data_IF_177940301670
#
_entry.id   IF_177940301670
#
_cell.length_a   1.000
_cell.length_b   1.000
_cell.length_c   1.000
_cell.angle_alpha   90.00
_cell.angle_beta   90.00
_cell.angle_gamma   90.00
#
_symmetry.space_group_name_H-M   'P 1'
#
loop_
_entity.id
_entity.type
_entity.pdbx_description
1 polymer ?
#
# COMPACT_ATOMS: atom_id res chain seq x y z
N UNK A 1 -12.77 -6.74 30.38
CA UNK A 1 -11.85 -7.54 30.48
C UNK A 1 -11.84 -8.78 29.98
N UNK A 2 -11.06 -8.27 29.00
CA UNK A 2 -11.17 -9.86 27.95
C UNK A 2 -12.40 -10.31 27.15
N UNK A 3 -12.40 -10.31 25.93
CA UNK A 3 -10.98 -11.26 25.12
C UNK A 3 -11.33 -10.63 23.66
N UNK A 4 -10.26 -10.71 23.02
CA UNK A 4 -9.86 -10.05 21.41
C UNK A 4 -10.07 -11.16 20.62
N UNK A 5 -10.52 -10.46 19.31
CA UNK A 5 -10.98 -10.87 18.22
C UNK A 5 -10.18 -12.10 17.89
N UNK A 6 -10.71 -13.33 17.74
CA UNK A 6 -10.29 -14.54 16.80
C UNK A 6 -10.60 -14.53 15.25
N UNK A 7 -9.92 -13.88 14.26
CA UNK A 7 -10.20 -14.44 13.10
C UNK A 7 -9.04 -14.32 12.39
N UNK A 8 -9.11 -15.62 11.60
CA UNK A 8 -7.93 -16.16 10.51
C UNK A 8 -6.88 -17.19 11.27
N UNK A 9 -7.16 -18.69 11.88
CA UNK A 9 -6.41 -19.46 11.94
C UNK A 9 -6.77 -20.24 10.55
N UNK A 10 -5.47 -19.34 9.43
CA UNK A 10 -5.66 -20.20 8.21
C UNK A 10 -5.82 -18.91 6.69
N UNK A 11 -5.78 -17.87 6.83
CA UNK A 11 -5.11 -16.93 5.68
C UNK A 11 -3.67 -16.67 5.49
N UNK A 12 -3.26 -17.23 4.32
CA UNK A 12 -2.05 -16.92 4.17
C UNK A 12 -1.31 -15.54 3.81
N UNK A 13 -0.59 -15.10 4.38
CA UNK A 13 -0.13 -13.53 4.53
C UNK A 13 -0.62 -13.17 2.98
N UNK A 14 0.14 -13.97 2.17
CA UNK A 14 -0.49 -13.08 0.29
C UNK A 14 -2.07 -13.44 0.34
N UNK A 15 -2.83 -14.00 1.16
CA UNK A 15 -4.90 -13.76 1.15
C UNK A 15 -5.38 -12.52 1.82
N UNK A 16 -4.70 -12.06 3.39
CA UNK A 16 -4.14 -11.02 3.66
C UNK A 16 -4.00 -9.50 2.83
N UNK A 17 -3.46 -9.90 1.91
CA UNK A 17 -2.55 -8.32 1.11
C UNK A 17 -3.90 -8.25 -0.05
N UNK A 18 -4.58 -9.44 -0.16
CA UNK A 18 -5.58 -10.03 -1.39
C UNK A 18 -7.12 -9.05 -0.89
N UNK A 19 -7.13 -9.17 0.21
CA UNK A 19 -9.03 -9.19 1.21
C UNK A 19 -8.51 -7.34 1.79
N UNK A 20 -7.50 -7.23 2.52
CA UNK A 20 -7.39 -6.14 3.29
C UNK A 20 -6.72 -4.96 2.12
N UNK A 21 -7.01 -3.24 1.92
CA UNK A 21 -6.18 -2.79 0.63
C UNK A 21 -5.30 -2.35 2.10
N UNK A 22 -4.72 -3.00 2.87
CA UNK A 22 -3.74 -2.93 4.14
C UNK A 22 -3.34 -1.33 4.67
N UNK A 23 -4.46 -0.33 4.06
CA UNK A 23 -5.13 1.12 4.34
C UNK A 23 -4.97 2.29 3.20
N UNK A 24 -3.99 1.05 2.13
CA UNK A 24 -4.12 1.69 0.81
C UNK A 24 -5.22 1.78 -0.15
N UNK A 25 -6.00 3.08 0.05
CA UNK A 25 -7.07 2.95 -0.96
C UNK A 25 -6.75 3.44 -2.32
N UNK A 26 -5.94 4.37 -2.65
CA UNK A 26 -5.42 4.63 -4.23
C UNK A 26 -3.82 4.24 -4.36
N UNK A 27 -3.44 4.03 -5.40
CA UNK A 27 -2.24 4.24 -5.79
C UNK A 27 -1.79 4.61 -7.09
N UNK A 28 -1.10 5.77 -7.43
CA UNK A 28 -0.62 6.65 -8.23
C UNK A 28 0.82 6.06 -8.77
N UNK A 29 0.99 5.68 -10.35
CA UNK A 29 2.55 5.60 -11.28
C UNK A 29 2.79 7.05 -11.39
N UNK A 30 3.61 7.61 -10.96
CA UNK A 30 4.36 8.78 -11.72
C UNK A 30 5.40 8.42 -11.72
N UNK A 31 6.48 9.21 -12.69
CA UNK A 31 7.77 9.48 -12.85
C UNK A 31 8.45 10.49 -11.54
N UNK A 32 9.92 10.03 -11.42
CA UNK A 32 9.96 10.30 -9.82
C UNK A 32 10.27 11.54 -9.69
N UNK A 33 10.34 12.53 -10.61
CA UNK A 33 10.05 14.03 -10.67
C UNK A 33 8.84 14.73 -10.62
N UNK A 34 7.42 13.48 -10.55
CA UNK A 34 6.57 14.20 -9.90
C UNK A 34 5.84 13.71 -8.95
N UNK A 35 7.01 13.21 -7.87
CA UNK A 35 6.39 12.70 -6.93
C UNK A 35 5.95 13.71 -5.29
N UNK A 36 6.78 14.61 -5.65
CA UNK A 36 6.62 15.92 -4.41
C UNK A 36 5.42 16.53 -4.72
N UNK A 37 5.67 17.12 -6.27
CA UNK A 37 4.54 18.25 -6.55
C UNK A 37 2.62 16.94 -6.19
N UNK A 38 3.09 16.02 -6.51
CA UNK A 38 1.58 15.21 -6.41
C UNK A 38 1.78 15.11 -4.79
N UNK A 39 2.30 14.89 -4.28
CA UNK A 39 2.26 14.65 -2.67
C UNK A 39 1.59 16.13 -1.90
N UNK A 40 2.12 17.15 -2.28
CA UNK A 40 1.60 18.47 -2.06
C UNK A 40 0.04 18.95 -2.84
N UNK A 41 -0.23 18.60 -3.74
CA UNK A 41 -1.52 18.50 -4.39
C UNK A 41 -2.28 17.47 -3.20
N UNK A 42 -2.11 16.15 -2.90
CA UNK A 42 -2.98 15.36 -2.34
C UNK A 42 -3.10 16.29 -0.75
N UNK A 43 -1.44 16.74 -0.47
CA UNK A 43 -1.66 17.05 1.20
C UNK A 43 -2.99 18.34 1.08
N UNK A 44 -2.81 19.36 -0.04
CA UNK A 44 -3.91 20.23 -0.37
C UNK A 44 -5.66 19.87 -0.25
N UNK A 45 -5.69 19.00 -0.61
CA UNK A 45 -7.11 18.06 -0.75
C UNK A 45 -7.39 16.84 0.70
N UNK A 46 -6.64 17.10 1.61
CA UNK A 46 -6.56 16.65 3.60
C UNK A 46 -6.21 14.96 3.23
N UNK A 47 -5.37 14.30 1.64
CA UNK A 47 -4.48 13.13 1.88
C UNK A 47 -3.26 13.08 2.02
N UNK A 48 -3.06 12.40 2.48
CA UNK A 48 -1.61 11.95 2.94
C UNK A 48 -0.70 10.62 2.27
N UNK A 49 0.05 11.22 1.63
CA UNK A 49 0.71 10.44 0.60
C UNK A 49 1.77 10.18 0.83
N UNK A 50 2.42 8.81 0.64
CA UNK A 50 3.62 8.03 1.12
C UNK A 50 4.31 7.19 -0.37
N UNK A 51 5.34 7.23 -0.55
CA UNK A 51 6.18 6.57 -1.97
C UNK A 51 6.50 4.73 -1.17
N UNK A 52 5.38 4.32 -1.78
CA UNK A 52 5.63 2.45 -0.86
C UNK A 52 5.99 1.66 -2.13
N UNK A 53 6.98 1.82 -3.16
CA UNK A 53 7.88 1.56 -4.02
C UNK A 53 8.07 2.42 -5.26
N UNK A 54 8.78 1.50 -6.02
CA UNK A 54 8.97 1.49 -7.79
C UNK A 54 8.60 0.23 -8.60
N UNK A 55 8.49 0.98 -9.87
CA UNK A 55 8.07 0.19 -11.30
C UNK A 55 9.54 -0.01 -11.68
N UNK A 56 9.85 -1.08 -11.93
CA UNK A 56 10.78 -1.55 -13.01
C UNK A 56 10.17 -2.47 -14.23
N UNK A 57 11.17 -2.97 -15.22
CA UNK A 57 10.77 -3.35 -16.12
C UNK A 57 10.03 -5.33 -16.07
N UNK A 58 9.11 -5.62 -16.34
CA UNK A 58 8.59 -7.21 -16.04
C UNK A 58 7.28 -7.29 -16.42
N UNK A 59 7.15 -8.24 -15.84
CA UNK A 59 5.39 -9.03 -16.43
C UNK A 59 4.65 -9.73 -15.24
N UNK A 60 4.13 -8.40 -14.39
CA UNK A 60 3.47 -8.22 -13.49
C UNK A 60 3.25 -9.24 -12.00
N UNK A 61 4.95 -8.91 -11.95
CA UNK A 61 5.61 -9.64 -10.64
C UNK A 61 5.78 -8.04 -9.85
N UNK A 62 5.04 -8.28 -8.25
CA UNK A 62 5.33 -7.79 -6.85
C UNK A 62 6.82 -8.61 -5.75
N UNK A 63 7.41 -7.88 -5.70
CA UNK A 63 8.15 -8.44 -4.43
C UNK A 63 7.73 -7.38 -3.49
N UNK A 64 7.15 -7.87 -2.00
CA UNK A 64 7.56 -6.86 -0.77
C UNK A 64 8.45 -6.99 -0.17
N UNK A 65 9.21 -6.09 0.53
CA UNK A 65 10.72 -6.29 0.96
C UNK A 65 9.85 -5.08 2.58
N UNK A 66 10.12 -5.78 3.49
CA UNK A 66 9.59 -5.20 4.96
C UNK A 66 10.31 -6.76 6.08
N UNK A 67 10.38 -6.55 7.28
CA UNK A 67 10.88 -7.25 8.34
C UNK A 67 9.98 -7.18 9.46
#
# INVERSE_FOLDING_TARGET
MGETHKAGEGVSDEEMLRVFNLGIGMVLALPPGAVDDARELLAGFGHDAVVIGELGAGEGRFRLTGS
#
